data_IF_718037846736
#
_entry.id   IF_718037846736
#
_cell.length_a   1.000
_cell.length_b   1.000
_cell.length_c   1.000
_cell.angle_alpha   90.00
_cell.angle_beta   90.00
_cell.angle_gamma   90.00
#
_symmetry.space_group_name_H-M   'P 1'
#
loop_
_entity.id
_entity.type
_entity.pdbx_description
1 polymer ?
#
# COMPACT_ATOMS: atom_id res chain seq x y z
N UNK A 1 -16.14 86.56 16.27
CA UNK A 1 -15.51 87.29 14.79
C UNK A 1 -15.53 85.91 14.09
N UNK A 2 -16.58 85.75 13.04
CA UNK A 2 -16.79 86.15 11.57
C UNK A 2 -15.09 85.79 11.02
N UNK A 3 -15.10 85.47 9.42
CA UNK A 3 -15.81 85.42 8.48
C UNK A 3 -15.27 83.82 7.80
N UNK A 4 -16.46 82.61 7.13
CA UNK A 4 -16.82 82.94 5.86
C UNK A 4 -16.07 83.15 4.46
N UNK A 5 -15.82 82.12 3.71
CA UNK A 5 -16.01 82.40 2.67
C UNK A 5 -16.34 80.69 1.66
N UNK A 6 -17.61 80.65 1.24
CA UNK A 6 -18.42 79.39 0.62
C UNK A 6 -17.59 79.70 -1.03
N UNK A 7 -17.88 79.00 -1.70
CA UNK A 7 -18.16 78.73 -3.41
C UNK A 7 -18.26 77.10 -3.99
N UNK A 8 -19.34 76.74 -4.49
CA UNK A 8 -20.56 76.42 -5.17
C UNK A 8 -20.00 76.19 -6.73
N UNK A 9 -20.69 75.06 -6.28
CA UNK A 9 -21.59 74.40 -7.33
C UNK A 9 -20.94 73.77 -8.91
N UNK A 10 -21.06 72.47 -9.26
CA UNK A 10 -20.96 71.80 -10.52
C UNK A 10 -20.60 70.66 -10.71
N UNK A 11 -22.32 69.73 -10.49
CA UNK A 11 -21.83 68.28 -11.18
C UNK A 11 -21.54 67.84 -12.67
N UNK A 12 -21.15 66.64 -13.07
CA UNK A 12 -22.27 66.16 -14.07
C UNK A 12 -22.27 64.49 -13.29
N UNK A 13 -23.93 63.93 -13.75
CA UNK A 13 -23.87 62.77 -13.56
C UNK A 13 -23.71 62.22 -14.61
N UNK A 14 -23.16 60.66 -14.32
CA UNK A 14 -23.00 59.81 -15.60
C UNK A 14 -22.51 58.28 -14.90
N UNK A 15 -23.86 57.28 -14.71
CA UNK A 15 -23.32 56.31 -14.78
C UNK A 15 -22.63 55.04 -14.40
N UNK A 16 -23.54 54.29 -13.34
CA UNK A 16 -22.67 53.07 -12.63
C UNK A 16 -22.95 52.30 -14.24
N UNK A 17 -21.65 51.66 -14.48
CA UNK A 17 -21.19 50.53 -15.12
C UNK A 17 -20.42 49.18 -14.25
N UNK A 18 -21.50 48.24 -14.25
CA UNK A 18 -21.34 46.98 -12.85
C UNK A 18 -20.36 46.13 -14.17
N UNK A 19 -19.33 46.39 -13.33
CA UNK A 19 -17.81 45.22 -14.12
C UNK A 19 -18.11 43.74 -13.56
N UNK A 20 -19.32 43.09 -14.47
CA UNK A 20 -19.15 41.46 -14.02
C UNK A 20 -17.63 41.15 -14.46
N UNK A 21 -16.94 40.81 -13.20
CA UNK A 21 -15.82 39.93 -13.64
C UNK A 21 -15.73 39.02 -13.57
N UNK A 22 -16.08 38.25 -14.81
CA UNK A 22 -15.94 36.57 -15.25
C UNK A 22 -14.58 35.87 -14.95
N UNK A 23 -15.16 35.30 -13.65
CA UNK A 23 -14.38 34.32 -13.34
C UNK A 23 -14.21 33.21 -14.34
N UNK A 24 -13.48 32.77 -15.20
CA UNK A 24 -12.83 31.77 -15.79
C UNK A 24 -12.26 31.08 -15.42
N UNK A 25 -13.34 30.02 -14.77
CA UNK A 25 -12.89 28.63 -13.97
C UNK A 25 -12.53 27.78 -14.96
N UNK A 26 -11.49 27.40 -15.40
CA UNK A 26 -10.41 26.71 -16.26
C UNK A 26 -10.49 24.72 -15.56
N UNK A 27 -12.07 24.28 -15.54
CA UNK A 27 -11.83 23.29 -14.74
C UNK A 27 -11.17 22.36 -15.39
N UNK A 28 -9.80 22.21 -15.57
CA UNK A 28 -9.24 20.58 -16.43
C UNK A 28 -9.65 19.99 -15.72
N UNK A 29 -10.88 18.37 -15.85
CA UNK A 29 -11.26 17.46 -15.30
C UNK A 29 -10.24 16.33 -16.08
N UNK A 30 -9.65 16.35 -15.31
CA UNK A 30 -8.73 15.04 -15.62
C UNK A 30 -9.30 14.22 -15.37
N UNK A 31 -10.09 13.25 -16.31
CA UNK A 31 -10.40 11.49 -16.33
C UNK A 31 -9.63 10.84 -15.68
N UNK A 32 -9.96 10.98 -14.60
CA UNK A 32 -9.44 9.90 -13.01
C UNK A 32 -10.49 8.92 -12.86
N UNK A 33 -10.03 7.58 -13.68
CA UNK A 33 -10.71 6.27 -13.48
C UNK A 33 -10.67 6.51 -11.88
N UNK A 34 -11.95 6.45 -11.70
CA UNK A 34 -12.03 5.91 -9.57
C UNK A 34 -12.08 4.99 -9.85
N UNK A 35 -11.16 4.19 -9.53
CA UNK A 35 -10.91 2.80 -8.91
C UNK A 35 -11.38 2.83 -7.45
N UNK A 36 -12.75 2.01 -7.77
CA UNK A 36 -13.07 1.39 -6.43
C UNK A 36 -11.87 0.77 -5.56
N UNK A 37 -11.80 1.73 -4.05
CA UNK A 37 -11.03 0.52 -3.38
C UNK A 37 -10.58 -0.22 -2.37
N UNK A 38 -12.25 -1.08 -2.64
CA UNK A 38 -12.72 -2.44 -2.58
C UNK A 38 -12.16 -3.23 -3.90
N UNK A 39 -11.89 -3.07 -5.49
CA UNK A 39 -10.67 -3.48 -6.24
C UNK A 39 -9.56 -3.80 -5.67
N UNK A 40 -8.84 -3.08 -5.03
CA UNK A 40 -7.43 -3.54 -4.36
C UNK A 40 -7.66 -4.57 -2.98
N UNK A 41 -9.02 -4.54 -2.72
CA UNK A 41 -8.89 -5.96 -1.69
C UNK A 41 -9.29 -6.96 -2.57
N UNK A 42 -9.67 -7.11 -3.60
CA UNK A 42 -9.97 -8.66 -4.09
C UNK A 42 -8.99 -8.96 -4.89
N UNK A 43 -7.79 -8.58 -4.43
CA UNK A 43 -6.22 -9.01 -5.31
C UNK A 43 -6.38 -8.34 -6.62
N UNK A 44 -7.28 -7.90 -7.43
CA UNK A 44 -7.50 -7.59 -8.49
C UNK A 44 -6.73 -6.29 -8.90
N UNK A 45 -6.35 -5.33 -8.42
CA UNK A 45 -5.87 -4.44 -8.29
C UNK A 45 -4.19 -4.27 -9.13
N UNK A 46 -3.98 -3.74 -10.02
CA UNK A 46 -2.73 -3.32 -11.10
C UNK A 46 -1.73 -3.12 -9.70
N UNK A 47 -0.27 -3.79 -10.04
CA UNK A 47 1.10 -2.94 -9.35
C UNK A 47 0.98 -1.45 -9.15
N UNK A 48 0.31 -0.99 -10.48
CA UNK A 48 0.74 0.25 -10.76
C UNK A 48 -0.92 1.41 -9.83
N UNK A 49 -1.82 0.30 -9.90
CA UNK A 49 -3.08 1.52 -8.98
C UNK A 49 -2.90 0.87 -7.40
N UNK A 50 -2.15 -0.08 -6.98
CA UNK A 50 -1.72 -0.08 -5.48
C UNK A 50 -0.55 1.10 -5.14
N UNK A 51 0.42 1.20 -5.58
CA UNK A 51 1.04 2.33 -6.01
C UNK A 51 0.38 3.43 -5.88
N UNK A 52 -0.47 3.91 -6.89
CA UNK A 52 -1.48 5.33 -6.97
C UNK A 52 -1.89 5.53 -5.69
N UNK A 53 -2.54 4.37 -5.31
CA UNK A 53 -3.23 4.39 -3.86
C UNK A 53 -2.70 4.96 -2.46
N UNK A 54 -1.21 4.02 -2.30
CA UNK A 54 -0.42 4.12 -1.57
C UNK A 54 0.37 5.87 -1.48
N UNK A 55 0.32 6.51 -2.72
CA UNK A 55 1.08 8.05 -2.84
C UNK A 55 -0.22 8.60 -2.26
N UNK A 56 -1.35 8.63 -3.03
CA UNK A 56 -2.32 9.43 -2.41
C UNK A 56 -2.43 9.63 -0.94
N UNK A 57 -2.45 8.48 -0.39
CA UNK A 57 -2.54 8.41 1.10
C UNK A 57 -1.57 8.65 1.77
N UNK A 58 -0.01 8.86 1.26
CA UNK A 58 1.09 9.39 1.55
C UNK A 58 1.10 10.64 1.28
N UNK A 59 0.03 11.35 0.43
CA UNK A 59 0.09 12.85 0.56
C UNK A 59 -0.93 13.75 1.15
N UNK A 60 -2.37 12.54 1.84
CA UNK A 60 -3.09 13.27 2.53
C UNK A 60 -2.21 12.79 3.91
N UNK A 61 -1.45 12.02 4.45
CA UNK A 61 -1.13 12.12 5.66
C UNK A 61 0.46 13.25 5.49
N UNK A 62 1.02 13.45 4.48
CA UNK A 62 2.28 14.85 4.49
C UNK A 62 1.70 16.13 4.28
N UNK A 63 0.35 16.49 4.19
CA UNK A 63 -0.15 17.35 3.68
C UNK A 63 -1.09 17.59 5.14
N UNK A 64 -1.76 16.87 5.69
CA UNK A 64 -2.79 16.86 6.48
C UNK A 64 -2.58 16.20 7.97
N UNK A 65 -1.39 15.49 8.16
CA UNK A 65 -1.53 14.47 9.52
C UNK A 65 -0.89 15.56 10.44
N UNK A 66 -1.53 15.78 11.52
CA UNK A 66 -1.14 16.37 13.20
C UNK A 66 0.24 15.63 13.62
N UNK A 67 1.88 15.88 13.04
CA UNK A 67 3.02 15.21 13.62
C UNK A 67 3.56 15.56 14.66
N UNK A 68 2.13 16.14 15.67
CA UNK A 68 2.29 16.30 16.90
C UNK A 68 2.12 15.30 18.10
N UNK A 69 2.00 14.09 17.05
CA UNK A 69 1.63 12.77 17.89
C UNK A 69 2.91 11.79 18.04
N UNK A 70 3.39 11.21 18.65
CA UNK A 70 4.70 10.67 18.68
C UNK A 70 4.27 9.39 18.19
N UNK A 71 2.97 8.68 17.91
CA UNK A 71 2.83 7.21 17.24
C UNK A 71 1.55 7.59 16.53
N UNK A 72 1.38 7.08 15.36
CA UNK A 72 -0.07 6.76 14.94
C UNK A 72 -1.20 6.84 15.60
N UNK A 73 -0.73 5.54 17.12
CA UNK A 73 -1.97 5.00 17.75
C UNK A 73 -2.43 6.13 18.64
N UNK A 74 -1.82 7.17 19.14
CA UNK A 74 -2.14 8.28 19.75
C UNK A 74 -3.15 9.29 19.11
N UNK A 75 -2.79 9.28 17.58
CA UNK A 75 -3.62 9.84 16.65
C UNK A 75 -5.09 10.31 17.08
N UNK A 76 -6.25 11.30 17.49
CA UNK A 76 -7.26 11.10 18.34
C UNK A 76 -8.23 10.27 16.81
N UNK A 77 -9.08 9.22 17.07
CA UNK A 77 -10.06 8.83 15.81
C UNK A 77 -10.88 9.65 15.34
N UNK A 78 -11.57 11.01 16.15
CA UNK A 78 -11.91 12.59 14.91
C UNK A 78 -11.15 12.69 14.06
N UNK A 79 -9.72 12.61 14.24
CA UNK A 79 -8.42 13.43 13.09
C UNK A 79 -8.29 12.34 11.98
N UNK A 80 -7.95 11.13 12.83
CA UNK A 80 -7.96 9.69 11.97
C UNK A 80 -9.61 10.05 10.64
N UNK A 81 -10.40 10.09 11.51
CA UNK A 81 -11.68 10.00 10.78
C UNK A 81 -11.73 10.99 9.75
N UNK A 82 -11.09 12.63 9.90
CA UNK A 82 -10.53 13.49 9.25
C UNK A 82 -9.88 13.08 7.97
N UNK A 83 -8.82 12.58 7.78
CA UNK A 83 -7.98 11.75 7.09
C UNK A 83 -8.40 10.68 6.31
N UNK A 84 -9.26 9.92 6.90
CA UNK A 84 -9.83 8.69 5.55
C UNK A 84 -10.97 9.29 4.75
N UNK A 85 -11.67 10.71 5.65
CA UNK A 85 -13.14 11.17 4.82
C UNK A 85 -12.64 12.04 3.70
N UNK A 86 -10.72 12.72 3.79
CA UNK A 86 -9.83 13.05 2.07
C UNK A 86 -10.01 11.86 1.48
N UNK A 87 -9.97 10.84 1.47
CA UNK A 87 -9.66 9.91 0.78
C UNK A 87 -11.08 9.65 -0.34
N UNK A 88 -12.19 9.99 0.36
CA UNK A 88 -13.66 9.71 -0.50
C UNK A 88 -13.39 10.95 -1.18
N UNK A 89 -12.79 11.60 -1.57
CA UNK A 89 -12.66 12.83 -2.51
C UNK A 89 -12.12 12.01 -3.63
N UNK A 90 -10.91 11.04 -3.58
CA UNK A 90 -10.20 10.45 -4.16
C UNK A 90 -10.09 9.57 -4.89
N UNK A 91 -11.41 8.52 -4.48
CA UNK A 91 -11.22 7.23 -4.23
C UNK A 91 -13.16 6.59 -3.79
N UNK A 92 -13.49 6.06 -4.50
CA UNK A 92 -15.07 5.50 -3.95
C UNK A 92 -14.47 4.40 -3.13
N UNK A 93 -14.99 4.39 -2.12
CA UNK A 93 -14.24 3.71 -0.55
C UNK A 93 -15.48 3.66 0.02
N UNK A 94 -16.04 2.62 0.61
CA UNK A 94 -17.02 2.61 1.46
C UNK A 94 -15.90 2.54 2.97
N UNK A 95 -15.99 3.27 3.39
CA UNK A 95 -15.42 3.61 4.67
C UNK A 95 -15.93 3.11 5.71
N UNK A 96 -17.43 2.28 5.59
CA UNK A 96 -18.34 1.55 6.35
C UNK A 96 -17.43 0.73 6.73
N UNK A 97 -16.83 -0.14 6.08
CA UNK A 97 -16.48 -1.55 6.21
C UNK A 97 -15.59 -1.42 7.29
N UNK A 98 -15.12 -2.26 8.57
CA UNK A 98 -14.17 -2.26 9.19
C UNK A 98 -13.12 -2.68 8.80
N UNK A 99 -13.20 -3.68 8.21
CA UNK A 99 -11.83 -4.63 7.35
C UNK A 99 -10.98 -3.70 6.63
N UNK A 100 -11.64 -2.43 6.08
CA UNK A 100 -11.22 -1.59 5.11
C UNK A 100 -10.68 -0.14 6.03
N UNK A 101 -12.09 0.21 6.85
CA UNK A 101 -10.99 1.28 7.80
C UNK A 101 -9.59 0.53 8.33
N UNK A 102 -9.56 -0.63 8.84
CA UNK A 102 -8.04 -0.84 9.74
C UNK A 102 -7.21 -1.66 8.23
N UNK A 103 -7.33 -1.37 6.83
CA UNK A 103 -6.27 -1.37 6.56
C UNK A 103 -6.10 -0.45 5.80
N UNK A 104 -6.74 0.88 5.59
CA UNK A 104 -6.43 2.51 5.58
C UNK A 104 -5.63 2.94 6.26
N UNK A 105 -5.74 2.80 7.74
CA UNK A 105 -5.28 3.25 9.01
C UNK A 105 -4.17 2.51 9.16
N UNK A 106 -3.80 1.11 8.69
CA UNK A 106 -2.64 0.78 8.89
C UNK A 106 -1.37 0.74 7.85
N UNK A 107 -2.21 1.35 6.60
CA UNK A 107 -1.09 1.92 5.20
C UNK A 107 -0.74 3.35 5.91
N UNK A 108 -2.36 4.07 6.73
CA UNK A 108 -1.78 5.42 6.77
C UNK A 108 -0.50 5.74 7.98
N UNK A 109 -0.48 4.49 9.13
CA UNK A 109 0.12 4.22 10.15
C UNK A 109 1.95 4.08 9.51
N UNK A 110 1.79 3.08 9.04
CA UNK A 110 3.56 2.94 7.78
C UNK A 110 3.91 4.18 7.22
N UNK A 111 2.95 5.26 6.70
CA UNK A 111 3.25 6.08 5.82
C UNK A 111 3.67 7.21 7.04
N UNK A 112 2.56 7.73 8.31
CA UNK A 112 3.11 8.40 9.09
C UNK A 112 4.24 8.45 9.72
N UNK A 113 4.66 7.23 9.66
CA UNK A 113 6.11 6.78 10.48
C UNK A 113 6.97 7.15 9.60
N UNK A 114 7.24 6.56 8.34
CA UNK A 114 7.97 7.16 7.48
C UNK A 114 8.17 8.67 7.25
N UNK A 115 7.23 9.13 6.76
CA UNK A 115 7.06 10.63 7.04
C UNK A 115 8.52 11.75 8.07
N UNK A 116 7.66 11.11 9.46
CA UNK A 116 8.30 11.27 10.57
C UNK A 116 9.70 11.30 10.50
N UNK A 117 10.04 10.01 9.94
CA UNK A 117 11.30 9.55 10.36
C UNK A 117 11.98 10.61 9.16
N UNK A 118 11.61 10.69 8.29
CA UNK A 118 11.92 12.10 6.95
C UNK A 118 12.51 13.27 7.44
N UNK A 119 11.33 13.66 8.40
CA UNK A 119 11.64 15.18 9.41
C UNK A 119 12.27 14.89 10.01
N UNK A 120 12.65 13.72 11.02
CA UNK A 120 14.26 13.55 11.39
C UNK A 120 15.46 13.51 10.60
N UNK A 121 15.33 13.03 9.65
CA UNK A 121 16.76 12.89 8.94
C UNK A 121 17.05 14.73 8.35
N UNK A 122 15.87 15.09 7.84
CA UNK A 122 16.11 16.23 7.58
C UNK A 122 16.45 17.59 8.63
N UNK A 123 15.92 17.06 10.05
CA UNK A 123 16.58 17.84 10.88
C UNK A 123 18.04 17.43 11.78
N UNK A 124 18.14 16.29 11.44
CA UNK A 124 19.70 15.69 11.48
C UNK A 124 20.66 16.92 10.33
N UNK A 125 19.71 16.87 9.20
CA UNK A 125 20.90 17.53 8.08
C UNK A 125 21.16 18.71 8.10
N UNK A 126 20.42 19.30 8.89
CA UNK A 126 20.86 21.02 9.35
C UNK A 126 21.77 21.32 10.83
N UNK A 127 22.41 20.06 10.56
CA UNK A 127 23.87 19.93 12.17
C UNK A 127 23.42 20.44 13.29
N UNK A 128 22.53 21.45 13.41
CA UNK A 128 22.05 22.18 15.02
C UNK A 128 20.61 22.02 15.23
N UNK A 129 20.26 22.17 16.02
CA UNK A 129 18.87 22.07 16.36
C UNK A 129 18.51 23.68 16.44
N UNK A 130 19.06 24.66 16.45
CA UNK A 130 18.92 26.32 16.01
C UNK A 130 18.47 26.16 14.39
N UNK A 131 19.50 25.71 13.81
CA UNK A 131 19.16 25.67 12.34
C UNK A 131 18.49 24.81 12.05
N UNK A 132 17.92 23.14 12.19
CA UNK A 132 16.79 22.82 11.81
C UNK A 132 15.27 23.76 12.13
N UNK A 133 15.51 24.53 13.43
CA UNK A 133 14.30 25.46 13.66
C UNK A 133 14.20 26.03 12.65
N UNK A 134 15.30 27.07 11.90
CA UNK A 134 15.09 27.78 11.03
C UNK A 134 14.76 27.47 9.89
N UNK A 135 14.79 26.23 9.43
CA UNK A 135 14.67 25.54 8.23
C UNK A 135 13.33 25.09 8.33
N UNK A 136 12.04 25.71 8.01
CA UNK A 136 10.77 25.11 7.45
C UNK A 136 10.61 24.14 6.70
N UNK A 137 10.46 22.72 6.27
CA UNK A 137 10.05 21.66 4.96
C UNK A 137 8.83 22.69 4.83
N UNK A 138 8.81 22.33 3.28
CA UNK A 138 7.87 23.18 2.57
C UNK A 138 6.03 22.56 2.86
N UNK A 139 6.20 21.71 3.70
CA UNK A 139 5.05 20.77 3.31
C UNK A 139 4.57 20.61 4.24
N UNK A 140 5.19 21.59 6.20
CA UNK A 140 4.75 21.24 7.18
C UNK A 140 4.49 22.37 7.88
N UNK A 141 3.27 22.77 8.59
CA UNK A 141 2.81 23.88 9.61
C UNK A 141 3.92 23.99 10.30
N UNK A 142 4.03 25.19 10.17
CA UNK A 142 4.95 25.76 11.09
C UNK A 142 5.37 25.47 12.68
N UNK A 143 3.92 25.38 13.24
CA UNK A 143 3.40 25.33 14.36
C UNK A 143 3.51 23.72 14.74
N UNK A 144 3.59 22.69 13.92
CA UNK A 144 3.96 21.48 13.74
C UNK A 144 5.38 21.15 14.22
N UNK A 145 5.79 21.33 13.18
CA UNK A 145 7.31 21.96 13.25
C UNK A 145 8.01 22.47 14.11
N UNK A 146 7.34 23.19 15.43
CA UNK A 146 8.12 23.89 16.33
C UNK A 146 7.69 22.47 17.16
N UNK A 147 6.82 21.91 17.47
CA UNK A 147 6.55 21.33 18.37
C UNK A 147 7.25 20.13 18.34
N UNK A 148 7.36 19.42 17.42
CA UNK A 148 8.79 18.60 16.71
C UNK A 148 9.79 18.60 16.77
N UNK A 149 10.42 19.77 17.07
CA UNK A 149 11.82 20.35 16.99
C UNK A 149 12.26 20.97 19.02
N UNK A 150 10.72 21.38 19.61
CA UNK A 150 10.70 21.17 20.87
C UNK A 150 10.65 20.07 21.74
N UNK A 151 9.82 18.99 21.23
CA UNK A 151 9.38 17.92 21.92
C UNK A 151 9.75 16.99 21.72
N UNK A 152 10.21 16.50 20.36
CA UNK A 152 11.07 15.00 19.92
C UNK A 152 12.59 15.28 19.59
N UNK A 153 12.82 15.89 18.88
CA UNK A 153 14.29 16.58 18.56
C UNK A 153 15.52 16.86 19.78
N UNK A 154 14.65 17.17 20.19
CA UNK A 154 15.67 17.96 21.88
C UNK A 154 15.74 17.14 22.89
N UNK A 155 14.51 16.43 22.86
CA UNK A 155 14.71 15.04 23.98
C UNK A 155 16.09 14.27 23.82
N UNK A 156 17.09 14.34 24.43
CA UNK A 156 17.87 13.05 24.55
C UNK A 156 17.71 11.73 24.76
N UNK A 157 16.73 11.38 24.83
CA UNK A 157 15.98 9.68 25.14
C UNK A 157 15.67 9.62 23.45
N UNK A 158 15.83 11.01 22.39
CA UNK A 158 16.19 10.23 20.96
C UNK A 158 17.50 9.77 20.22
N UNK A 159 18.30 10.90 20.90
CA UNK A 159 19.70 10.95 20.51
C UNK A 159 19.99 9.27 20.52
N UNK A 160 19.92 9.27 22.12
CA UNK A 160 20.65 7.77 22.62
C UNK A 160 20.09 6.48 21.93
N UNK A 161 18.57 6.63 21.49
CA UNK A 161 18.05 5.62 20.95
C UNK A 161 18.42 5.45 19.49
N UNK A 162 18.80 6.66 18.74
CA UNK A 162 19.40 6.54 17.67
C UNK A 162 20.70 6.45 17.34
N UNK A 163 21.78 6.19 17.98
CA UNK A 163 22.64 5.78 18.24
C UNK A 163 23.07 4.31 18.64
N UNK A 164 21.92 3.63 19.01
CA UNK A 164 21.84 2.70 19.33
C UNK A 164 20.90 1.58 17.84
N UNK A 165 20.25 2.43 17.66
CA UNK A 165 19.77 2.41 16.01
C UNK A 165 21.16 2.54 14.66
N UNK A 166 21.83 2.92 14.85
CA UNK A 166 22.92 2.58 13.82
C UNK A 166 24.10 1.53 14.34
N UNK A 167 23.71 0.84 15.54
CA UNK A 167 24.16 -0.43 15.73
C UNK A 167 23.40 -1.10 14.71
N UNK A 168 22.75 -0.93 13.81
CA UNK A 168 22.10 -2.18 12.30
C UNK A 168 22.89 -2.69 12.40
N UNK A 169 24.42 -2.64 11.99
CA UNK A 169 25.38 -3.89 11.69
C UNK A 169 25.23 -4.89 12.11
N UNK A 170 24.30 -5.84 13.45
CA UNK A 170 23.89 -6.69 13.72
C UNK A 170 22.72 -6.96 12.48
N UNK A 171 22.01 -6.42 12.04
CA UNK A 171 21.10 -7.18 11.26
C UNK A 171 21.81 -6.78 9.71
N UNK A 172 22.47 -6.05 9.39
CA UNK A 172 23.38 -6.19 7.94
C UNK A 172 23.83 -7.42 8.40
N UNK A 173 24.82 -8.00 9.61
CA UNK A 173 25.16 -9.17 9.31
C UNK A 173 24.55 -9.74 9.60
N UNK A 174 23.50 -10.21 10.17
CA UNK A 174 22.17 -11.84 9.88
C UNK A 174 21.71 -11.62 8.69
N UNK A 175 21.65 -10.51 7.92
CA UNK A 175 21.04 -10.48 7.02
C UNK A 175 22.28 -10.81 5.41
N UNK A 176 23.32 -10.54 5.48
CA UNK A 176 24.14 -11.07 4.64
C UNK A 176 24.85 -12.79 5.08
N UNK A 177 24.58 -13.35 6.35
CA UNK A 177 24.84 -14.45 7.16
C UNK A 177 23.68 -15.33 6.15
N UNK A 178 22.19 -15.02 6.06
CA UNK A 178 21.03 -15.43 5.55
C UNK A 178 21.44 -15.80 4.41
N UNK A 179 21.84 -14.58 3.65
CA UNK A 179 22.04 -14.52 1.96
C UNK A 179 23.24 -16.24 1.96
N UNK A 180 24.55 -15.56 2.16
CA UNK A 180 25.34 -16.56 1.88
C UNK A 180 24.77 -18.36 2.13
N UNK A 181 23.89 -18.28 3.38
CA UNK A 181 23.69 -19.40 3.52
C UNK A 181 22.81 -20.21 2.53
N UNK A 182 21.89 -19.37 1.83
CA UNK A 182 21.25 -19.37 0.71
C UNK A 182 21.74 -19.60 -0.63
N UNK A 183 23.12 -18.80 -0.95
CA UNK A 183 24.09 -19.22 -1.83
C UNK A 183 24.85 -20.23 -1.93
N UNK A 184 25.06 -20.51 -0.81
CA UNK A 184 25.79 -21.91 -0.13
C UNK A 184 24.89 -23.22 -0.57
N UNK A 185 23.52 -23.29 0.26
CA UNK A 185 22.55 -24.40 -0.39
C UNK A 185 21.97 -24.41 -1.91
N UNK A 186 22.35 -23.45 -1.97
CA UNK A 186 22.18 -23.48 -4.17
C UNK A 186 22.79 -23.95 -4.63
N UNK A 187 23.97 -23.75 -4.37
CA UNK A 187 25.38 -24.03 -5.16
C UNK A 187 25.66 -25.82 -4.79
N UNK A 188 25.31 -26.02 -3.72
CA UNK A 188 25.33 -27.46 -3.17
C UNK A 188 24.28 -28.31 -4.06
N UNK A 189 22.52 -27.69 -4.18
CA UNK A 189 22.24 -28.17 -4.54
C UNK A 189 22.47 -28.68 -6.07
N UNK A 190 22.85 -27.68 -6.97
CA UNK A 190 23.50 -27.00 -8.26
C UNK A 190 24.45 -28.21 -8.50
N UNK A 191 25.48 -28.78 -7.50
CA UNK A 191 26.23 -29.42 -7.88
C UNK A 191 26.27 -30.72 -7.96
N UNK A 192 25.06 -30.97 -7.02
CA UNK A 192 24.51 -32.39 -6.77
C UNK A 192 23.15 -32.85 -7.66
N UNK A 193 23.07 -32.06 -8.43
CA UNK A 193 21.66 -32.38 -9.52
C UNK A 193 23.14 -32.55 -10.96
N UNK A 194 24.36 -31.69 -10.74
CA UNK A 194 24.84 -32.29 -11.84
C UNK A 194 25.90 -33.45 -11.62
N UNK A 195 26.02 -33.69 -10.37
CA UNK A 195 26.33 -35.18 -10.63
C UNK A 195 25.58 -36.53 -11.22
N UNK A 196 23.92 -36.09 -10.14
CA UNK A 196 23.15 -36.87 -10.84
C UNK A 196 22.86 -36.71 -12.63
N UNK A 197 22.99 -35.84 -13.04
CA UNK A 197 23.21 -35.53 -14.57
C UNK A 197 24.35 -36.33 -15.19
N UNK A 198 25.61 -36.60 -14.59
CA UNK A 198 26.42 -37.29 -15.15
C UNK A 198 26.56 -38.82 -15.25
N UNK A 199 25.98 -39.25 -13.86
CA UNK A 199 25.70 -40.65 -13.79
C UNK A 199 24.47 -41.23 -14.50
N UNK A 200 23.41 -40.29 -14.79
CA UNK A 200 22.24 -40.99 -15.71
C UNK A 200 22.40 -41.46 -17.18
N UNK A 201 21.98 -42.46 -17.22
CA UNK A 201 22.03 -42.96 -18.66
C UNK A 201 21.53 -42.08 -19.78
N UNK A 202 22.69 -42.78 -21.16
CA UNK A 202 23.28 -41.53 -21.90
C UNK A 202 21.92 -41.58 -22.70
N UNK A 203 20.85 -40.40 -22.78
CA UNK A 203 19.60 -40.07 -23.37
C UNK A 203 18.60 -39.55 -22.45
N UNK A 204 18.73 -39.61 -20.87
CA UNK A 204 18.12 -38.94 -19.98
C UNK A 204 18.43 -37.32 -19.86
N UNK A 205 17.05 -36.82 -20.42
CA UNK A 205 16.94 -35.00 -20.86
C UNK A 205 17.26 -34.42 -19.39
N UNK A 206 18.20 -33.58 -19.17
CA UNK A 206 19.05 -33.24 -17.87
C UNK A 206 17.37 -32.37 -17.25
N UNK A 207 16.58 -31.99 -17.79
CA UNK A 207 15.50 -31.12 -17.27
C UNK A 207 14.36 -32.13 -16.02
N UNK A 208 14.55 -33.52 -16.69
CA UNK A 208 13.75 -34.46 -15.88
C UNK A 208 14.71 -34.47 -14.48
N UNK A 209 15.78 -34.60 -14.17
CA UNK A 209 16.74 -34.96 -13.03
C UNK A 209 16.42 -34.24 -11.79
N UNK A 210 15.68 -34.51 -10.85
CA UNK A 210 15.36 -33.95 -9.86
C UNK A 210 16.65 -34.62 -8.34
N UNK A 211 16.86 -34.01 -7.76
CA UNK A 211 17.17 -34.05 -6.54
C UNK A 211 16.68 -34.28 -5.39
N UNK A 212 16.71 -36.01 -5.09
CA UNK A 212 15.81 -36.59 -3.86
C UNK A 212 15.58 -35.73 -2.71
N UNK A 213 14.68 -35.53 -2.51
CA UNK A 213 14.22 -35.00 -1.51
C UNK A 213 14.96 -34.87 -0.15
N UNK A 214 15.17 -36.54 0.35
CA UNK A 214 15.81 -36.69 1.22
C UNK A 214 17.69 -36.35 1.16
N UNK A 215 18.10 -36.28 -0.59
CA UNK A 215 19.29 -35.10 -0.14
C UNK A 215 19.51 -33.83 0.07
N UNK A 216 18.36 -33.22 -0.73
CA UNK A 216 17.84 -31.91 -0.29
C UNK A 216 18.08 -31.76 1.48
N UNK A 217 17.48 -32.47 2.13
CA UNK A 217 17.33 -32.60 3.00
C UNK A 217 18.86 -32.44 4.16
N UNK A 218 19.34 -33.65 3.52
CA UNK A 218 20.90 -33.96 3.85
C UNK A 218 21.79 -31.88 3.93
N UNK A 219 21.71 -31.52 2.68
CA UNK A 219 22.07 -30.34 2.78
C UNK A 219 21.82 -29.04 3.54
N UNK A 220 20.44 -29.06 3.59
CA UNK A 220 19.79 -28.06 4.77
C UNK A 220 20.30 -28.36 5.81
N UNK A 221 20.65 -29.78 6.59
CA UNK A 221 20.66 -30.29 7.73
C UNK A 221 22.16 -29.81 7.74
N UNK A 222 22.87 -30.38 6.76
CA UNK A 222 24.70 -29.88 6.81
C UNK A 222 24.74 -28.02 7.37
N UNK A 223 24.15 -27.61 6.18
CA UNK A 223 24.70 -26.35 6.03
C UNK A 223 23.88 -25.14 7.28
N UNK A 224 22.20 -25.19 7.70
CA UNK A 224 21.46 -25.06 8.80
C UNK A 224 22.51 -25.96 10.26
N UNK A 225 22.87 -26.56 10.40
CA UNK A 225 22.56 -27.44 11.35
C UNK A 225 21.33 -28.22 11.86
N UNK A 226 21.13 -29.16 12.81
CA UNK A 226 20.54 -30.43 12.90
C UNK A 226 20.37 -29.99 14.51
N UNK A 227 18.69 -29.71 15.07
CA UNK A 227 18.62 -30.13 16.59
C UNK A 227 17.46 -31.37 16.27
N UNK A 228 18.23 -32.42 16.82
CA UNK A 228 17.29 -33.66 16.98
C UNK A 228 16.89 -34.41 15.84
N UNK A 229 15.43 -34.38 15.35
CA UNK A 229 15.08 -34.32 14.68
C UNK A 229 14.75 -33.41 13.49
N UNK A 230 14.81 -32.18 13.98
CA UNK A 230 14.47 -31.25 13.39
C UNK A 230 16.26 -30.51 12.56
N UNK A 231 15.54 -29.51 11.48
CA UNK A 231 16.52 -28.76 10.90
C UNK A 231 16.67 -27.51 11.56
N UNK A 232 17.64 -26.61 11.96
CA UNK A 232 17.30 -25.06 12.67
C UNK A 232 16.42 -24.31 11.59
N UNK A 233 15.70 -23.58 11.75
CA UNK A 233 14.77 -22.72 11.12
C UNK A 233 13.52 -23.14 9.94
N UNK A 234 13.61 -24.24 10.26
CA UNK A 234 12.99 -25.43 9.09
C UNK A 234 11.63 -26.22 9.82
N UNK A 235 11.82 -26.50 11.41
CA UNK A 235 10.95 -27.11 12.19
C UNK A 235 11.28 -28.64 11.64
N UNK A 236 10.16 -29.47 12.29
CA UNK A 236 10.05 -30.81 12.14
C UNK A 236 9.78 -31.31 10.77
N UNK A 237 10.19 -31.46 10.17
CA UNK A 237 9.58 -32.68 9.30
C UNK A 237 8.81 -33.73 9.17
N UNK A 238 7.36 -33.58 8.31
CA UNK A 238 6.50 -34.90 8.17
C UNK A 238 7.52 -36.49 7.55
N UNK A 239 7.99 -36.81 8.43
CA UNK A 239 9.72 -38.27 8.29
C UNK A 239 8.65 -38.81 6.76
N UNK A 240 9.43 -38.73 5.85
CA UNK A 240 9.84 -39.93 5.10
C UNK A 240 9.38 -41.35 5.85
N UNK A 241 8.37 -42.12 6.06
CA UNK A 241 8.38 -43.02 6.70
C UNK A 241 9.38 -44.00 6.42
N UNK A 242 10.22 -44.34 7.19
CA UNK A 242 10.77 -46.09 7.18
C UNK A 242 9.40 -46.51 7.53
N UNK A 243 8.64 -47.57 6.63
CA UNK A 243 7.45 -48.07 7.08
C UNK A 243 7.46 -48.60 8.57
N UNK A 244 6.63 -48.11 9.52
CA UNK A 244 6.72 -48.69 10.60
C UNK A 244 5.39 -48.20 11.51
N UNK A 245 4.56 -47.03 11.13
CA UNK A 245 3.88 -46.89 12.19
C UNK A 245 2.66 -46.47 11.43
N UNK A 246 1.60 -47.29 11.64
CA UNK A 246 0.26 -47.36 11.32
C UNK A 246 -0.35 -46.18 12.21
N UNK A 247 -0.41 -45.05 11.92
CA UNK A 247 -1.61 -44.52 12.32
C UNK A 247 -3.27 -44.64 12.10
N UNK A 248 -3.91 -44.76 12.95
CA UNK A 248 -5.02 -44.87 12.51
C UNK A 248 -5.43 -44.50 11.66
N UNK A 249 -6.04 -44.11 10.42
CA UNK A 249 -7.03 -43.18 9.32
C UNK A 249 -8.27 -43.25 9.93
N UNK A 250 -8.83 -41.87 10.17
CA UNK A 250 -10.71 -42.18 10.28
C UNK A 250 -10.75 -42.75 9.34
N UNK A 251 -11.72 -43.38 9.69
CA UNK A 251 -12.88 -44.26 8.89
C UNK A 251 -13.23 -43.61 7.67
N UNK A 252 -13.66 -44.49 5.76
CA UNK A 252 -13.61 -43.63 4.91
C UNK A 252 -15.12 -43.34 4.29
N UNK A 253 -16.30 -43.84 5.79
CA UNK A 253 -17.28 -43.47 5.82
C UNK A 253 -17.72 -41.84 6.26
N UNK A 254 -16.84 -41.18 7.11
CA UNK A 254 -17.37 -39.81 7.28
C UNK A 254 -16.80 -38.87 6.32
N UNK A 255 -15.91 -39.54 5.34
CA UNK A 255 -16.24 -38.55 4.08
C UNK A 255 -16.90 -38.77 3.07
N UNK A 256 -17.61 -39.62 3.02
CA UNK A 256 -18.56 -39.74 2.19
C UNK A 256 -19.84 -38.98 2.89
N UNK A 257 -20.15 -38.74 3.79
CA UNK A 257 -20.96 -37.95 4.82
C UNK A 257 -20.75 -36.01 4.20
N UNK A 258 -19.52 -36.00 4.21
CA UNK A 258 -19.11 -34.33 4.00
C UNK A 258 -19.42 -34.14 2.51
N UNK A 259 -19.41 -34.66 1.98
CA UNK A 259 -19.54 -34.79 0.47
C UNK A 259 -20.74 -34.16 -0.14
N UNK A 260 -21.80 -34.79 0.31
CA UNK A 260 -23.23 -33.89 -0.10
C UNK A 260 -23.63 -32.02 0.43
N UNK A 261 -22.48 -32.34 1.70
CA UNK A 261 -23.05 -30.91 2.60
C UNK A 261 -21.67 -29.87 2.02
N UNK A 262 -20.81 -30.18 1.15
CA UNK A 262 -20.19 -29.14 0.36
C UNK A 262 -20.30 -28.79 -1.24
N UNK A 263 -21.45 -29.88 -1.70
CA UNK A 263 -22.26 -29.70 -2.37
C UNK A 263 -23.39 -28.80 -2.45
N UNK A 264 -23.71 -29.08 -1.05
CA UNK A 264 -25.04 -28.07 -0.79
C UNK A 264 -24.59 -26.59 -0.49
N UNK A 265 -23.72 -26.49 0.05
CA UNK A 265 -22.95 -24.94 0.44
C UNK A 265 -22.71 -24.28 -1.13
N UNK A 266 -21.67 -25.16 -1.89
CA UNK A 266 -21.43 -25.00 -3.37
C UNK A 266 -22.50 -24.42 -4.32
N UNK A 267 -24.33 -25.04 -3.87
CA UNK A 267 -25.04 -24.60 -4.99
C UNK A 267 -25.81 -23.02 -4.46
N UNK A 268 -25.62 -23.29 -3.24
CA UNK A 268 -26.06 -22.11 -2.55
C UNK A 268 -25.13 -20.48 -2.33
N UNK A 269 -23.86 -21.16 -2.82
CA UNK A 269 -23.18 -19.82 -2.89
C UNK A 269 -23.23 -19.37 -4.68
N UNK A 270 -23.62 -20.48 -5.61
CA UNK A 270 -24.30 -20.01 -6.51
C UNK A 270 -25.08 -18.97 -6.66
N UNK A 271 -26.38 -19.49 -6.31
CA UNK A 271 -27.71 -18.71 -5.90
C UNK A 271 -27.44 -17.54 -5.18
N UNK A 272 -26.60 -17.38 -4.49
CA UNK A 272 -25.75 -15.99 -4.03
C UNK A 272 -25.60 -14.83 -4.65
N UNK A 273 -24.79 -14.97 -5.67
CA UNK A 273 -23.99 -15.12 -7.01
C UNK A 273 -24.41 -13.99 -8.13
N UNK A 274 -25.87 -14.83 -8.44
CA UNK A 274 -26.82 -15.03 -9.52
C UNK A 274 -27.71 -13.76 -8.81
N UNK A 275 -28.37 -13.74 -7.56
CA UNK A 275 -28.81 -12.49 -6.86
C UNK A 275 -28.03 -11.31 -6.82
N UNK A 276 -26.83 -11.38 -6.36
CA UNK A 276 -26.09 -10.40 -6.62
C UNK A 276 -26.10 -9.42 -7.97
N UNK A 277 -25.70 -10.30 -8.70
CA UNK A 277 -25.61 -9.83 -10.72
C UNK A 277 -26.16 -9.34 -11.05
N UNK A 278 -28.06 -10.13 -10.69
CA UNK A 278 -29.24 -9.10 -10.64
C UNK A 278 -29.44 -8.04 -10.23
N UNK A 279 -28.93 -7.59 -8.84
CA UNK A 279 -29.33 -6.66 -8.24
C UNK A 279 -28.03 -5.28 -8.74
N UNK A 280 -26.79 -6.02 -8.92
CA UNK A 280 -26.30 -4.58 -9.68
C UNK A 280 -26.73 -4.58 -11.38
N UNK A 281 -27.01 -5.09 -11.96
CA UNK A 281 -27.95 -4.98 -13.27
C UNK A 281 -29.18 -4.00 -13.25
N UNK A 282 -30.15 -4.34 -11.93
CA UNK A 282 -31.30 -3.12 -11.50
C UNK A 282 -30.18 -2.13 -11.15
N UNK A 283 -29.44 -1.78 -10.00
CA UNK A 283 -28.67 -0.91 -10.06
C UNK A 283 -28.05 0.25 -11.35
N UNK A 284 -27.62 -0.38 -12.42
CA UNK A 284 -27.01 0.21 -13.46
C UNK A 284 -28.21 0.57 -14.24
N UNK A 285 -29.07 -0.42 -14.50
CA UNK A 285 -31.11 0.22 -15.12
C UNK A 285 -31.22 1.46 -14.36
N UNK A 286 -31.14 1.66 -13.05
CA UNK A 286 -31.75 2.83 -12.15
C UNK A 286 -30.54 3.99 -12.49
N UNK A 287 -29.81 3.67 -12.73
CA UNK A 287 -28.47 4.75 -12.93
C UNK A 287 -28.89 5.54 -14.42
N UNK A 288 -28.70 4.35 -15.33
CA UNK A 288 -28.87 4.85 -16.69
C UNK A 288 -30.42 5.69 -16.90
N UNK A 289 -31.44 5.08 -16.60
CA UNK A 289 -32.83 5.97 -16.33
C UNK A 289 -32.92 7.67 -15.72
N UNK A 290 -31.54 7.40 -14.45
CA UNK A 290 -31.71 8.99 -13.64
C UNK A 290 -31.32 9.77 -14.91
N UNK A 291 -29.76 8.75 -15.01
CA UNK A 291 -29.07 10.05 -16.47
C UNK A 291 -29.86 10.51 -17.70
N UNK A 292 -30.86 9.83 -18.35
CA UNK A 292 -31.59 10.16 -19.52
C UNK A 292 -32.71 11.36 -18.92
N UNK A 293 -32.95 11.57 -17.99
CA UNK A 293 -34.19 12.47 -17.29
C UNK A 293 -32.89 13.74 -17.23
N UNK A 294 -31.91 13.97 -17.04
CA UNK A 294 -30.83 14.83 -17.39
C UNK A 294 -30.34 15.60 -18.46
N UNK A 295 -30.64 14.80 -19.59
CA UNK A 295 -29.50 14.98 -20.25
C UNK A 295 -30.65 16.01 -21.61
N UNK A 296 -32.02 16.28 -21.38
CA UNK A 296 -32.64 17.16 -22.23
C UNK A 296 -32.34 18.69 -21.65
N UNK A 297 -30.89 18.34 -21.59
CA UNK A 297 -30.26 20.22 -21.93
C UNK A 297 -28.79 20.15 -22.44
N UNK A 298 -28.83 20.22 -23.65
CA UNK A 298 -28.01 20.40 -24.18
C UNK A 298 -27.08 19.45 -24.85
N UNK A 299 -27.28 19.66 -26.14
CA UNK A 299 -26.24 19.31 -27.19
C UNK A 299 -25.31 20.01 -27.25
N UNK A 300 -24.07 19.04 -27.18
CA UNK A 300 -22.87 19.59 -28.32
C UNK A 300 -21.89 18.59 -28.52
N UNK A 301 -21.45 17.89 -29.57
CA UNK A 301 -20.45 16.45 -30.12
C UNK A 301 -19.53 16.59 -29.43
N UNK A 302 -18.52 15.28 -29.26
CA UNK A 302 -17.04 15.54 -29.15
C UNK A 302 -16.67 14.15 -29.67
N UNK A 303 -16.56 13.69 -30.24
CA UNK A 303 -16.43 12.07 -30.73
C UNK A 303 -15.05 11.97 -30.30
N UNK A 304 -14.46 10.64 -29.36
CA UNK A 304 -13.20 10.32 -29.42
C UNK A 304 -13.49 8.50 -29.41
N UNK A 305 -11.96 7.87 -29.66
CA UNK A 305 -12.29 6.47 -30.06
C UNK A 305 -11.72 5.83 -29.48
N UNK A 306 -11.94 4.31 -29.79
CA UNK A 306 -11.58 3.14 -28.81
C UNK A 306 -10.20 2.76 -29.23
N UNK A 307 -9.69 1.94 -27.92
CA UNK A 307 -8.37 1.36 -28.03
C UNK A 307 -8.77 -0.11 -27.39
N UNK A 308 -8.61 -1.16 -27.85
CA UNK A 308 -8.14 -2.09 -27.11
C UNK A 308 -6.81 -2.56 -26.48
N UNK A 309 -6.55 -3.33 -25.75
CA UNK A 309 -5.75 -3.60 -25.06
C UNK A 309 -5.71 -5.22 -24.64
N UNK A 310 -5.19 -6.53 -25.50
CA UNK A 310 -4.84 -7.93 -24.70
C UNK A 310 -4.18 -8.01 -23.69
N UNK A 311 -4.47 -8.99 -22.71
CA UNK A 311 -3.84 -9.70 -21.36
C UNK A 311 -2.85 -10.37 -21.71
N UNK A 312 -1.67 -9.92 -20.57
CA UNK A 312 -0.84 -11.96 -20.98
C UNK A 312 -0.80 -11.34 -18.80
N UNK A 313 -0.57 -12.38 -18.65
CA UNK A 313 -0.52 -13.29 -17.04
C UNK A 313 0.54 -13.61 -16.30
N UNK A 314 0.92 -12.38 -15.68
CA UNK A 314 1.97 -12.86 -14.73
C UNK A 314 1.81 -11.98 -13.25
N UNK A 315 3.01 -13.56 -12.56
CA UNK A 315 2.75 -13.34 -11.25
C UNK A 315 3.11 -12.54 -10.13
N UNK A 316 2.27 -12.86 -8.70
CA UNK A 316 2.56 -11.63 -7.62
C UNK A 316 3.92 -12.22 -7.09
N UNK A 317 4.72 -10.94 -7.07
CA UNK A 317 5.79 -11.08 -6.04
C UNK A 317 5.46 -9.82 -5.46
N UNK A 318 6.35 -10.51 -4.15
CA UNK A 318 6.25 -9.30 -2.86
C UNK A 318 7.27 -8.51 -2.89
N UNK A 319 6.68 -7.48 -3.36
CA UNK A 319 7.87 -6.25 -3.42
C UNK A 319 8.05 -5.47 -1.86
N UNK A 320 8.91 -6.45 -0.84
CA UNK A 320 9.29 -5.12 -0.34
C UNK A 320 10.26 -3.93 -0.48
N UNK A 321 10.02 -3.26 -1.86
CA UNK A 321 11.00 -2.54 -2.91
C UNK A 321 11.33 -0.78 -2.10
N UNK A 322 12.19 -0.99 -1.47
CA UNK A 322 12.56 0.63 -0.31
C UNK A 322 12.19 1.60 -1.51
N UNK A 323 11.38 2.34 -1.32
CA UNK A 323 10.69 3.71 -2.17
C UNK A 323 11.93 4.94 -1.97
N UNK A 324 12.71 5.00 -2.75
CA UNK A 324 13.12 6.43 -3.32
C UNK A 324 12.84 7.59 -3.28
N UNK A 325 12.28 8.77 -2.83
CA UNK A 325 11.76 9.78 -3.51
C UNK A 325 12.23 11.00 -3.66
N UNK A 326 13.15 10.72 -4.26
CA UNK A 326 14.49 11.64 -4.73
C UNK A 326 13.72 12.46 -6.02
N UNK A 327 12.74 11.82 -6.63
CA UNK A 327 11.97 12.35 -8.05
C UNK A 327 10.96 14.20 -7.61
N UNK A 328 11.16 14.65 -6.32
CA UNK A 328 10.16 15.22 -6.25
C UNK A 328 11.07 16.63 -5.91
N UNK A 329 12.16 16.71 -5.49
CA UNK A 329 13.21 17.56 -4.55
C UNK A 329 13.97 18.22 -5.69
N UNK A 330 13.85 18.11 -7.24
CA UNK A 330 14.76 18.92 -7.90
C UNK A 330 13.63 19.62 -8.95
N UNK A 331 13.39 20.55 -8.38
CA UNK A 331 12.68 21.69 -9.47
C UNK A 331 12.67 23.07 -8.89
#
# INVERSE_FOLDING_TARGET
>A
MRKEGETGEGWPTSASTTTTSSATSATTTSTTTISSIAYFFTGRASRHELRFLHTKIGNIVWTHSLVCYKKWMKVPSSKKRTLRNKLLVLFVVDLSHPKIIEYVDKKMAKLYSVFRHQLYKYNLSCGTPARGRANLPNDVYTTHWDWLCNNVYTTTHFLEETEVSYKGEARRFIQHARTAHKDNMKKMKDEMREKLIQEAPKGTPSDSIHVPLDDEFGIMAENLGRKGKSVNGVGVFPHTDTSGFISSMASSSELTDIRPQIKLLSDAQLDLCNDEENLFTKIKAFIAASQEKTNNFTESEGDISKGENTYTELEEHDLEEEWCPYCVFCG
#
